data_IF_306984575591
#
_entry.id   IF_306984575591
#
_cell.length_a   1.000
_cell.length_b   1.000
_cell.length_c   1.000
_cell.angle_alpha   90.00
_cell.angle_beta   90.00
_cell.angle_gamma   90.00
#
_symmetry.space_group_name_H-M   'P 1'
#
loop_
_entity.id
_entity.type
_entity.pdbx_description
1 polymer ?
#
# COMPACT_ATOMS: atom_id res chain seq x y z
N UNK A 1 7.99 -49.34 7.62
CA UNK A 1 7.77 -49.45 6.13
C UNK A 1 7.95 -48.45 5.39
N UNK A 2 8.88 -48.80 4.90
CA UNK A 2 9.34 -46.93 4.06
C UNK A 2 8.75 -47.00 2.71
N UNK A 3 7.85 -46.21 3.01
CA UNK A 3 7.16 -45.55 1.46
C UNK A 3 8.37 -44.68 0.41
N UNK A 4 8.81 -44.90 -0.34
CA UNK A 4 9.66 -44.38 -1.53
C UNK A 4 8.51 -44.11 -2.35
N UNK A 5 8.80 -42.67 -2.37
CA UNK A 5 7.74 -41.98 -3.10
C UNK A 5 8.39 -41.66 -4.77
N UNK A 6 8.24 -42.19 -5.52
CA UNK A 6 8.81 -41.65 -7.18
C UNK A 6 8.13 -41.09 -7.49
N UNK A 7 9.28 -39.55 -7.88
CA UNK A 7 8.79 -38.48 -8.37
C UNK A 7 8.54 -38.54 -9.76
N UNK A 8 7.65 -39.04 -11.04
CA UNK A 8 7.62 -39.04 -12.21
C UNK A 8 8.88 -37.94 -12.82
N UNK A 9 9.43 -38.03 -13.21
CA UNK A 9 11.03 -37.05 -14.15
C UNK A 9 9.79 -36.42 -15.12
N UNK A 10 9.74 -34.84 -14.81
CA UNK A 10 9.10 -34.51 -15.99
C UNK A 10 10.80 -34.22 -17.19
N UNK A 11 10.60 -34.94 -17.75
CA UNK A 11 11.66 -34.55 -18.98
C UNK A 11 11.70 -33.07 -19.47
N UNK A 12 12.74 -32.95 -19.83
CA UNK A 12 13.43 -31.67 -20.41
C UNK A 12 12.66 -30.98 -21.60
N UNK A 13 12.34 -29.66 -21.54
CA UNK A 13 11.06 -29.50 -22.68
C UNK A 13 11.84 -29.34 -23.73
N UNK A 14 11.31 -29.50 -24.83
CA UNK A 14 11.46 -29.82 -25.75
C UNK A 14 11.87 -28.39 -26.55
N UNK A 15 13.30 -28.85 -27.14
CA UNK A 15 14.01 -27.46 -27.64
C UNK A 15 13.46 -26.96 -29.38
N UNK A 16 12.66 -26.56 -29.04
CA UNK A 16 12.18 -25.46 -30.30
C UNK A 16 12.72 -24.42 -29.98
N UNK A 17 13.01 -24.11 -30.88
CA UNK A 17 13.67 -22.14 -30.13
C UNK A 17 12.54 -21.29 -30.11
N UNK A 18 12.43 -20.67 -28.60
CA UNK A 18 11.65 -19.79 -28.52
C UNK A 18 12.63 -18.44 -29.34
N UNK A 19 11.49 -18.23 -29.97
CA UNK A 19 11.32 -16.93 -30.74
C UNK A 19 11.59 -15.90 -29.67
N UNK A 20 12.63 -15.34 -29.29
CA UNK A 20 12.86 -14.25 -28.09
C UNK A 20 11.20 -13.35 -28.36
N UNK A 21 10.47 -13.15 -27.35
CA UNK A 21 8.96 -12.29 -27.66
C UNK A 21 9.59 -10.97 -27.94
N UNK A 22 8.79 -10.48 -29.04
CA UNK A 22 9.47 -9.32 -29.71
C UNK A 22 9.83 -8.15 -28.35
N UNK A 23 10.92 -7.89 -28.25
CA UNK A 23 11.89 -7.18 -27.35
C UNK A 23 11.12 -6.29 -27.58
N UNK A 24 10.34 -5.65 -26.59
CA UNK A 24 9.71 -4.20 -26.36
C UNK A 24 9.41 -3.46 -26.92
N UNK A 25 8.23 -3.65 -27.62
CA UNK A 25 7.67 -2.67 -28.46
C UNK A 25 7.14 -1.78 -27.72
N UNK A 26 8.41 -0.32 -27.17
CA UNK A 26 7.86 0.76 -26.83
C UNK A 26 6.64 1.12 -27.85
N UNK A 27 5.63 1.29 -26.97
CA UNK A 27 4.44 1.82 -27.43
C UNK A 27 5.33 3.13 -27.45
N UNK A 28 5.66 4.24 -28.61
CA UNK A 28 5.59 5.18 -29.08
C UNK A 28 4.41 6.06 -28.59
N UNK A 29 4.69 6.48 -27.42
CA UNK A 29 3.49 7.82 -27.22
C UNK A 29 3.47 8.78 -28.12
N UNK A 30 2.61 9.20 -29.18
CA UNK A 30 2.26 9.71 -30.45
C UNK A 30 2.46 11.26 -30.18
N UNK A 31 1.92 12.05 -28.97
CA UNK A 31 2.36 12.78 -28.44
C UNK A 31 3.68 13.47 -26.86
N UNK A 32 4.07 14.22 -26.44
CA UNK A 32 4.35 14.56 -25.74
C UNK A 32 3.50 14.34 -24.66
N UNK A 33 3.31 13.74 -23.15
CA UNK A 33 2.30 13.35 -22.75
C UNK A 33 2.34 15.19 -21.69
N UNK A 34 1.88 15.89 -21.78
CA UNK A 34 2.15 16.95 -21.00
C UNK A 34 1.24 16.11 -19.77
N UNK A 35 2.29 17.27 -18.45
CA UNK A 35 1.58 17.33 -17.19
C UNK A 35 0.15 16.98 -17.42
N UNK A 36 -0.51 17.84 -18.16
CA UNK A 36 -1.85 17.54 -17.83
C UNK A 36 -2.92 16.46 -18.58
N UNK A 37 -2.20 15.98 -19.49
CA UNK A 37 -2.89 14.89 -20.32
C UNK A 37 -2.58 13.84 -19.12
N UNK A 38 -1.63 13.46 -18.80
CA UNK A 38 -1.13 12.93 -18.09
C UNK A 38 -2.19 12.71 -16.73
N UNK A 39 -2.06 13.77 -16.22
CA UNK A 39 -2.95 14.06 -14.88
C UNK A 39 -4.33 13.58 -15.25
N UNK A 40 -4.98 14.28 -16.43
CA UNK A 40 -6.45 14.23 -16.88
C UNK A 40 -6.87 13.05 -16.98
N UNK A 41 -5.47 11.99 -17.62
CA UNK A 41 -6.19 10.74 -17.74
C UNK A 41 -5.90 9.74 -16.50
N UNK A 42 -4.92 9.91 -15.36
CA UNK A 42 -5.21 9.27 -14.04
C UNK A 42 -6.78 9.74 -13.25
N UNK A 43 -7.43 11.39 -13.92
CA UNK A 43 -8.24 11.50 -13.02
C UNK A 43 -9.52 11.15 -13.98
N UNK A 44 -9.38 10.69 -14.81
CA UNK A 44 -10.99 10.23 -15.54
C UNK A 44 -10.73 8.24 -15.10
N UNK A 45 -9.98 8.25 -14.65
CA UNK A 45 -9.79 5.92 -14.62
C UNK A 45 -10.64 5.81 -13.28
N UNK A 46 -11.31 6.66 -12.24
CA UNK A 46 -11.89 6.28 -11.25
C UNK A 46 -12.73 7.47 -10.57
N UNK A 47 -13.85 6.92 -9.87
CA UNK A 47 -15.37 7.41 -9.83
C UNK A 47 -14.46 8.17 -8.68
N UNK A 48 -14.10 8.00 -7.81
CA UNK A 48 -12.78 8.43 -6.57
C UNK A 48 -12.96 9.98 -6.84
N UNK A 49 -12.33 10.23 -8.01
CA UNK A 49 -11.62 11.41 -8.41
C UNK A 49 -12.64 12.79 -8.33
N UNK A 50 -14.34 12.46 -8.04
CA UNK A 50 -14.86 13.22 -7.39
C UNK A 50 -14.67 13.75 -6.18
N UNK A 51 -13.81 13.20 -5.27
CA UNK A 51 -13.69 13.72 -4.51
C UNK A 51 -12.33 14.64 -3.87
N UNK A 52 -11.96 15.05 -5.43
CA UNK A 52 -10.44 15.90 -5.63
C UNK A 52 -11.47 17.15 -5.35
N UNK A 53 -12.53 17.58 -5.57
CA UNK A 53 -13.18 18.89 -5.43
C UNK A 53 -12.74 18.92 -3.80
N UNK A 54 -12.95 17.94 -2.39
CA UNK A 54 -12.55 17.99 -1.09
C UNK A 54 -11.55 18.80 -0.75
N UNK A 55 -10.07 18.71 -1.60
CA UNK A 55 -8.76 18.73 -1.46
C UNK A 55 -8.38 19.93 -1.35
N UNK A 56 -9.08 21.32 -1.92
CA UNK A 56 -9.00 22.76 -1.69
C UNK A 56 -9.50 22.93 -0.61
N UNK A 57 -11.10 22.61 -0.55
CA UNK A 57 -12.04 22.94 0.98
C UNK A 57 -11.09 22.37 1.76
N UNK A 58 -10.39 21.27 1.98
CA UNK A 58 -9.39 20.46 3.08
C UNK A 58 -8.52 21.57 3.33
N UNK A 59 -7.41 22.41 2.55
CA UNK A 59 -6.45 23.15 2.60
C UNK A 59 -6.93 24.47 2.90
N UNK A 60 -8.23 24.71 2.70
CA UNK A 60 -8.65 26.03 3.01
C UNK A 60 -9.68 26.12 4.55
N UNK A 61 -10.20 25.37 4.92
CA UNK A 61 -10.55 24.73 6.12
C UNK A 61 -9.64 25.15 7.42
N UNK A 62 -8.30 25.57 7.70
CA UNK A 62 -7.92 25.59 8.43
C UNK A 62 -7.60 27.32 8.64
N UNK A 63 -6.78 27.89 7.70
CA UNK A 63 -6.98 29.08 7.37
C UNK A 63 -8.33 30.22 7.60
N UNK A 64 -9.55 29.80 6.90
CA UNK A 64 -11.00 30.07 7.29
C UNK A 64 -11.42 29.89 8.98
N UNK A 65 -10.57 29.27 9.22
CA UNK A 65 -11.25 29.22 10.62
C UNK A 65 -12.31 28.10 10.81
N UNK A 66 -12.65 27.11 10.25
CA UNK A 66 -13.41 26.22 10.40
C UNK A 66 -13.34 25.22 11.53
N UNK A 67 -14.65 24.14 12.39
CA UNK A 67 -14.74 24.13 13.61
C UNK A 67 -13.81 22.45 12.80
N UNK A 68 -12.97 21.98 14.19
CA UNK A 68 -12.02 20.94 14.03
C UNK A 68 -12.76 20.08 13.26
N UNK A 69 -14.22 19.72 14.17
CA UNK A 69 -14.53 18.81 13.62
C UNK A 69 -14.90 18.21 11.47
N UNK A 70 -15.22 19.51 11.28
CA UNK A 70 -15.82 19.58 10.23
C UNK A 70 -14.09 19.71 9.17
N UNK A 71 -13.27 20.57 9.58
CA UNK A 71 -11.59 20.51 9.64
C UNK A 71 -10.95 18.99 8.86
N UNK A 72 -11.50 18.33 10.07
CA UNK A 72 -11.23 16.69 9.99
C UNK A 72 -11.45 15.92 8.87
N UNK A 73 -12.91 16.19 9.24
CA UNK A 73 -13.84 15.30 8.12
C UNK A 73 -13.21 15.95 6.60
N UNK A 74 -13.07 16.78 6.06
CA UNK A 74 -12.58 17.72 4.79
C UNK A 74 -11.25 16.95 4.19
N UNK A 75 -10.24 17.10 5.63
CA UNK A 75 -9.11 16.41 5.37
C UNK A 75 -8.91 14.88 4.67
N UNK A 76 -9.73 14.44 5.80
CA UNK A 76 -10.19 12.67 5.87
C UNK A 76 -10.53 12.83 3.98
N UNK A 77 -11.60 13.05 3.60
CA UNK A 77 -12.28 12.90 2.07
C UNK A 77 -11.27 13.30 0.77
N UNK A 78 -10.28 14.53 1.76
CA UNK A 78 -9.23 14.65 0.53
C UNK A 78 -8.27 13.63 0.33
N UNK A 79 -7.69 12.86 1.43
CA UNK A 79 -7.09 12.17 1.87
C UNK A 79 -6.97 10.65 0.88
N UNK A 80 -8.32 10.35 0.69
CA UNK A 80 -9.12 9.71 -0.10
C UNK A 80 -8.61 9.25 -1.59
N UNK A 81 -9.04 10.19 -2.26
CA UNK A 81 -8.67 10.19 -3.68
C UNK A 81 -6.67 9.82 -4.00
N UNK A 82 -6.45 11.21 -3.18
CA UNK A 82 -4.92 11.63 -3.00
C UNK A 82 -3.91 9.68 -2.98
N UNK A 83 -4.34 9.16 -2.07
CA UNK A 83 -4.11 8.06 -1.86
C UNK A 83 -4.04 6.92 -2.48
N UNK A 84 -5.23 7.05 -3.62
CA UNK A 84 -5.27 6.04 -4.91
C UNK A 84 -4.49 6.72 -6.29
N UNK A 85 -4.15 8.15 -6.28
CA UNK A 85 -3.66 8.61 -7.41
C UNK A 85 -1.79 8.44 -7.00
N UNK A 86 -1.55 8.56 -5.62
CA UNK A 86 -0.26 7.89 -5.68
C UNK A 86 0.25 6.53 -5.78
N UNK A 87 -1.01 5.30 -5.20
CA UNK A 87 -0.88 4.12 -5.78
C UNK A 87 -0.61 4.06 -7.87
N UNK A 88 -1.59 4.78 -8.15
CA UNK A 88 -1.41 4.85 -9.70
C UNK A 88 0.04 5.20 -10.23
N UNK A 89 0.22 6.41 -9.15
CA UNK A 89 1.62 6.81 -10.24
C UNK A 89 2.77 6.03 -9.94
N UNK A 90 2.93 5.50 -8.93
CA UNK A 90 4.00 4.15 -8.02
C UNK A 90 4.20 3.07 -9.12
N UNK A 91 2.45 2.61 -9.34
CA UNK A 91 2.55 1.48 -10.49
C UNK A 91 3.00 2.02 -11.79
N UNK A 92 2.83 3.12 -12.40
CA UNK A 92 3.19 3.68 -13.86
C UNK A 92 4.54 3.60 -13.96
N UNK A 93 5.25 4.26 -12.43
CA UNK A 93 6.95 4.10 -12.06
C UNK A 93 7.57 2.88 -11.98
N UNK A 94 6.42 1.89 -11.41
CA UNK A 94 7.42 0.65 -10.94
C UNK A 94 7.12 -0.12 -12.68
N UNK A 95 6.06 0.09 -13.65
CA UNK A 95 5.81 -0.33 -14.73
C UNK A 95 7.51 -0.11 -15.55
N UNK A 96 7.99 1.35 -15.24
CA UNK A 96 8.68 1.77 -16.38
C UNK A 96 10.06 1.46 -15.99
N UNK A 97 10.18 0.86 -14.69
CA UNK A 97 11.44 0.85 -13.93
C UNK A 97 11.77 -0.63 -14.22
N UNK A 98 10.63 -1.19 -14.31
CA UNK A 98 10.94 -2.72 -14.87
C UNK A 98 10.74 -3.72 -13.06
N UNK A 99 10.71 -3.10 -12.25
CA UNK A 99 10.04 -3.88 -10.69
C UNK A 99 8.90 -3.86 -10.86
N UNK A 100 8.08 -5.08 -10.41
CA UNK A 100 6.43 -5.17 -9.66
C UNK A 100 6.70 -4.42 -8.67
N UNK A 101 6.04 -3.21 -8.46
CA UNK A 101 5.81 -2.81 -7.26
C UNK A 101 4.41 -3.82 -6.45
N UNK A 102 5.02 -4.21 -5.00
CA UNK A 102 4.53 -5.16 -4.48
C UNK A 102 2.94 -4.47 -4.02
N UNK A 103 1.87 -4.64 -4.03
CA UNK A 103 0.64 -4.52 -3.44
C UNK A 103 0.59 -4.66 -2.05
N UNK A 104 1.13 -3.85 -1.09
CA UNK A 104 1.43 -4.35 0.71
C UNK A 104 -0.02 -4.48 0.19
N UNK A 105 0.11 -5.69 1.53
CA UNK A 105 -1.79 -6.57 1.94
C UNK A 105 -1.67 -5.97 3.06
N UNK A 106 -3.25 -4.61 3.00
CA UNK A 106 -3.73 -3.94 4.26
C UNK A 106 -4.17 -5.29 4.93
N UNK A 107 -4.16 -5.75 6.25
CA UNK A 107 -4.90 -6.52 7.04
C UNK A 107 -6.42 -6.47 6.91
N UNK A 108 -6.60 -5.23 6.94
CA UNK A 108 -8.16 -5.05 6.75
C UNK A 108 -8.79 -5.42 5.52
N UNK A 109 -8.14 -4.83 4.18
CA UNK A 109 -8.54 -5.47 3.23
C UNK A 109 -8.47 -7.00 3.26
N UNK A 110 -7.26 -7.48 4.01
CA UNK A 110 -7.75 -9.07 4.21
C UNK A 110 -8.95 -9.69 4.61
N UNK A 111 -9.38 -8.78 5.74
CA UNK A 111 -10.84 -9.56 6.39
C UNK A 111 -12.09 -9.90 5.71
N UNK A 112 -11.84 -8.29 5.15
CA UNK A 112 -12.91 -7.97 3.70
C UNK A 112 -13.11 -9.05 2.76
N UNK A 113 -12.27 -8.76 2.35
CA UNK A 113 -11.37 -9.44 0.86
C UNK A 113 -12.24 -11.10 1.42
N UNK A 114 -12.20 -11.55 2.13
CA UNK A 114 -12.78 -12.97 2.71
C UNK A 114 -13.87 -13.07 3.57
N UNK A 115 -14.26 -12.05 3.75
CA UNK A 115 -15.63 -11.40 4.04
C UNK A 115 -16.79 -11.75 2.67
N UNK A 116 -16.22 -11.12 1.81
CA UNK A 116 -17.26 -10.69 0.44
C UNK A 116 -16.78 -11.90 -0.59
N UNK A 117 -15.79 -12.02 -0.50
CA UNK A 117 -15.84 -13.46 -1.50
C UNK A 117 -16.10 -14.65 -0.67
N UNK A 118 -16.68 -14.77 0.37
CA UNK A 118 -16.74 -15.96 1.25
C UNK A 118 -18.35 -15.71 1.41
N UNK A 119 -18.79 -14.64 0.95
CA UNK A 119 -20.58 -14.78 0.59
C UNK A 119 -20.48 -15.46 -0.93
N UNK A 120 -19.87 -15.03 -2.09
CA UNK A 120 -19.40 -15.87 -3.32
C UNK A 120 -19.25 -17.29 -3.50
N UNK A 121 -18.14 -17.48 -2.64
CA UNK A 121 -16.99 -18.47 -2.89
C UNK A 121 -17.17 -19.58 -1.54
N UNK A 122 -17.20 -20.58 -1.94
CA UNK A 122 -17.14 -20.68 -0.57
C UNK A 122 -15.91 -21.69 -0.56
N UNK A 123 -14.74 -21.75 -1.44
CA UNK A 123 -13.46 -22.43 -1.23
C UNK A 123 -12.74 -21.26 -1.89
N UNK A 124 -11.44 -20.71 -1.41
CA UNK A 124 -10.51 -19.83 -1.93
C UNK A 124 -9.26 -20.40 -2.29
N UNK A 125 -8.74 -20.58 -3.10
CA UNK A 125 -7.42 -21.20 -3.79
C UNK A 125 -6.25 -19.66 -3.51
N UNK A 126 -5.39 -19.96 -2.97
CA UNK A 126 -3.91 -18.53 -2.48
C UNK A 126 -2.74 -19.55 -2.32
N UNK A 127 -1.71 -18.85 -3.12
CA UNK A 127 -0.16 -19.60 -2.76
C UNK A 127 0.03 -19.66 -1.37
N UNK A 128 0.02 -21.18 -0.88
CA UNK A 128 0.18 -21.01 0.37
C UNK A 128 1.80 -21.20 0.59
N UNK A 129 2.38 -20.78 -0.17
CA UNK A 129 4.42 -20.72 -0.07
C UNK A 129 4.35 -19.56 -0.45
N UNK A 130 3.87 -18.57 -0.84
CA UNK A 130 3.79 -16.93 -0.64
C UNK A 130 2.89 -15.88 0.70
N UNK A 131 1.65 -16.94 0.90
CA UNK A 131 0.94 -16.29 1.85
C UNK A 131 1.75 -16.91 3.53
N UNK A 132 2.33 -17.93 3.39
CA UNK A 132 2.84 -18.49 4.26
C UNK A 132 4.46 -17.86 4.95
N UNK A 133 4.97 -17.71 3.87
CA UNK A 133 6.32 -16.62 4.05
C UNK A 133 5.93 -15.01 4.79
N UNK A 134 5.13 -14.51 4.03
CA UNK A 134 4.45 -13.50 4.41
C UNK A 134 3.81 -13.17 5.74
N UNK A 135 3.38 -14.53 6.07
CA UNK A 135 2.40 -14.25 7.40
C UNK A 135 3.61 -14.35 8.65
N UNK A 136 4.47 -15.56 8.59
CA UNK A 136 5.80 -15.58 9.25
C UNK A 136 7.04 -14.24 9.79
N UNK A 137 7.08 -14.16 8.17
CA UNK A 137 7.69 -12.41 8.05
C UNK A 137 7.30 -11.31 9.23
N UNK A 138 5.71 -11.12 8.78
CA UNK A 138 5.08 -10.22 9.72
C UNK A 138 5.04 -10.72 10.93
N UNK A 139 5.02 -11.93 11.50
CA UNK A 139 4.69 -12.72 13.23
C UNK A 139 6.50 -12.20 13.47
N UNK A 140 7.22 -12.25 13.58
CA UNK A 140 8.58 -11.98 13.42
C UNK A 140 8.32 -9.95 13.97
N UNK A 141 8.17 -9.41 12.85
CA UNK A 141 7.54 -8.03 12.94
C UNK A 141 6.81 -7.55 14.28
N UNK A 142 5.98 -8.13 14.35
CA UNK A 142 5.49 -7.58 15.29
C UNK A 142 5.87 -8.20 16.29
N UNK A 143 6.47 -9.20 16.91
CA UNK A 143 7.02 -9.80 18.02
C UNK A 143 8.08 -8.60 18.46
N UNK A 144 8.42 -8.12 17.47
CA UNK A 144 9.91 -7.22 17.66
C UNK A 144 9.39 -5.96 18.31
N UNK A 145 8.52 -5.67 17.01
CA UNK A 145 7.74 -4.06 17.69
C UNK A 145 6.92 -4.18 18.91
N UNK A 146 6.60 -5.20 19.34
CA UNK A 146 5.91 -5.66 20.90
C UNK A 146 7.10 -5.16 22.32
N UNK A 147 8.29 -6.00 21.50
CA UNK A 147 9.46 -5.86 22.64
C UNK A 147 9.43 -4.65 23.36
N UNK A 148 9.52 -3.53 22.74
CA UNK A 148 9.67 -2.00 23.48
C UNK A 148 8.56 -1.62 24.60
N UNK A 149 7.43 -2.48 24.56
CA UNK A 149 6.49 -1.81 24.54
C UNK A 149 5.76 -2.91 25.85
N UNK A 150 6.59 -4.23 25.70
CA UNK A 150 6.03 -5.42 27.12
C UNK A 150 7.19 -4.86 27.85
N UNK A 151 8.41 -4.30 27.46
CA UNK A 151 9.34 -3.74 28.64
C UNK A 151 9.13 -2.87 29.02
N UNK A 152 8.28 -1.58 28.77
CA UNK A 152 7.73 -0.66 29.46
C UNK A 152 6.53 -1.37 29.98
N UNK A 153 5.85 -2.26 30.16
CA UNK A 153 4.66 -2.87 31.09
C UNK A 153 5.11 -3.25 32.17
N UNK A 154 6.89 -3.57 32.49
CA UNK A 154 6.83 -4.84 33.55
C UNK A 154 7.94 -4.47 33.85
N UNK A 155 9.04 -3.32 33.80
CA UNK A 155 10.02 -3.09 34.40
C UNK A 155 9.76 -1.60 35.72
N UNK A 156 10.21 -1.58 36.33
CA UNK A 156 10.15 -0.72 37.71
C UNK A 156 10.69 1.03 36.69
N UNK A 157 10.06 1.53 38.35
CA UNK A 157 10.06 3.26 37.35
C UNK A 157 12.13 3.40 37.13
N UNK A 158 12.71 2.99 38.11
CA UNK A 158 14.05 3.43 38.21
C UNK A 158 14.91 3.40 36.84
N UNK A 159 14.30 1.86 35.99
CA UNK A 159 14.82 1.99 34.42
C UNK A 159 14.04 2.47 33.13
N UNK A 160 13.45 3.38 33.48
CA UNK A 160 12.91 3.79 32.09
C UNK A 160 13.67 4.64 31.81
N UNK A 161 14.78 5.82 31.82
CA UNK A 161 15.97 5.47 31.07
C UNK A 161 16.33 4.83 30.12
N UNK A 162 16.43 3.04 30.49
CA UNK A 162 16.70 2.00 29.32
C UNK A 162 15.55 2.08 28.53
N UNK A 163 14.56 2.55 28.29
CA UNK A 163 13.72 2.65 27.30
C UNK A 163 13.93 2.94 25.90
N UNK A 164 14.48 4.45 26.14
CA UNK A 164 15.00 4.98 24.78
C UNK A 164 16.39 4.25 24.11
N UNK A 165 17.09 3.87 24.64
CA UNK A 165 18.45 2.59 23.90
C UNK A 165 17.92 1.54 23.75
N UNK A 166 16.94 0.67 24.43
CA UNK A 166 16.42 -0.53 24.02
C UNK A 166 15.28 -0.05 22.72
N UNK A 167 14.51 1.13 22.28
CA UNK A 167 13.41 1.17 21.66
C UNK A 167 14.74 1.46 20.09
N UNK A 168 15.63 2.32 20.17
CA UNK A 168 16.22 2.58 19.23
C UNK A 168 17.05 1.26 18.50
N UNK A 169 17.67 0.14 19.31
CA UNK A 169 18.10 -1.24 19.10
C UNK A 169 16.95 -1.95 18.60
N UNK A 170 15.81 -1.88 18.55
CA UNK A 170 15.00 -2.19 18.28
C UNK A 170 14.42 -1.83 16.89
N UNK A 171 14.85 -0.74 16.43
CA UNK A 171 13.95 0.24 15.80
C UNK A 171 15.23 -0.44 14.41
N UNK A 172 16.64 0.03 14.79
CA UNK A 172 17.71 -0.66 14.25
C UNK A 172 17.82 -2.07 13.43
N UNK A 173 17.15 -2.87 14.46
CA UNK A 173 16.98 -4.34 14.13
C UNK A 173 16.23 -4.56 13.52
N UNK A 174 14.53 -3.90 13.49
CA UNK A 174 13.66 -4.08 12.50
C UNK A 174 14.11 -2.98 10.65
N UNK A 175 14.76 -2.22 10.54
CA UNK A 175 15.82 -1.54 9.43
C UNK A 175 16.03 -2.77 8.61
N UNK A 176 16.97 -3.32 9.38
CA UNK A 176 17.91 -4.61 8.98
C UNK A 176 16.89 -6.05 8.94
N UNK A 177 16.27 -6.11 9.50
CA UNK A 177 15.67 -7.35 8.93
C UNK A 177 14.65 -6.97 7.72
N UNK A 178 13.91 -5.27 7.46
CA UNK A 178 12.99 -5.09 6.30
C UNK A 178 13.95 -5.09 5.05
N UNK A 179 15.53 -4.39 5.11
CA UNK A 179 16.43 -4.97 4.22
C UNK A 179 16.43 -5.91 3.72
N UNK A 180 17.47 -7.13 4.38
CA UNK A 180 17.18 -8.70 4.56
C UNK A 180 16.00 -8.96 3.69
N UNK A 181 14.49 -8.50 3.88
CA UNK A 181 13.11 -8.72 3.94
C UNK A 181 13.05 -7.99 1.88
N UNK A 182 13.59 -7.18 1.79
CA UNK A 182 13.63 -6.61 0.27
C UNK A 182 14.33 -7.35 -0.57
N UNK A 183 15.65 -7.44 -0.05
CA UNK A 183 16.60 -8.43 -0.38
C UNK A 183 15.90 -9.82 -1.00
N UNK A 184 15.16 -10.00 -0.50
CA UNK A 184 14.12 -11.42 -0.35
C UNK A 184 13.48 -11.37 -1.22
N UNK A 185 12.64 -10.21 -1.36
CA UNK A 185 11.08 -10.08 -2.35
C UNK A 185 11.83 -9.88 -4.02
N UNK A 186 13.11 -8.64 -3.88
CA UNK A 186 13.60 -8.14 -5.21
C UNK A 186 14.15 -8.67 -5.87
N UNK A 187 15.14 -10.03 -4.99
CA UNK A 187 16.10 -10.72 -5.53
C UNK A 187 16.30 -12.26 -5.47
N UNK A 188 16.35 -12.88 -4.41
CA UNK A 188 16.65 -14.38 -4.37
C UNK A 188 15.48 -14.90 -4.51
N UNK A 189 14.09 -14.17 -4.62
CA UNK A 189 12.66 -15.31 -4.40
C UNK A 189 11.54 -14.37 -5.15
N UNK A 190 12.28 -13.64 -6.01
CA UNK A 190 11.34 -12.73 -6.98
C UNK A 190 10.10 -13.38 -7.48
N UNK A 191 10.26 -14.28 -8.10
CA UNK A 191 9.35 -15.50 -8.67
C UNK A 191 8.48 -16.09 -7.71
N UNK A 192 8.66 -16.40 -6.66
CA UNK A 192 7.65 -16.28 -5.78
C UNK A 192 6.52 -15.08 -5.10
N UNK A 193 6.71 -14.09 -5.63
CA UNK A 193 5.53 -12.82 -5.29
C UNK A 193 5.30 -11.90 -6.80
N UNK A 194 5.86 -12.73 -7.81
CA UNK A 194 5.06 -11.81 -9.03
C UNK A 194 4.23 -12.83 -9.29
N UNK A 195 2.83 -12.19 -8.80
CA UNK A 195 1.79 -12.88 -8.99
C UNK A 195 1.35 -12.67 -10.71
N UNK A 196 1.37 -14.02 -11.34
CA UNK A 196 0.47 -13.88 -12.56
C UNK A 196 0.01 -12.95 -13.06
N UNK A 197 0.49 -11.80 -14.11
CA UNK A 197 -0.33 -10.51 -14.27
C UNK A 197 0.37 -10.90 -16.18
N UNK A 198 1.45 -12.20 -15.94
CA UNK A 198 1.70 -12.14 -17.24
C UNK A 198 0.15 -12.80 -18.37
N UNK A 199 -0.62 -13.37 -18.14
CA UNK A 199 -1.64 -13.00 -19.12
C UNK A 199 -2.56 -12.25 -19.07
N UNK A 200 -2.55 -10.99 -18.41
CA UNK A 200 -3.48 -9.85 -18.71
C UNK A 200 -2.60 -8.94 -19.90
N UNK A 201 -2.36 -9.11 -20.92
CA UNK A 201 -1.49 -8.25 -22.11
C UNK A 201 -0.98 -7.38 -21.10
N UNK A 202 0.58 -7.59 -20.82
CA UNK A 202 1.39 -6.41 -20.65
C UNK A 202 1.15 -5.31 -20.22
N UNK A 203 0.62 -4.59 -19.28
CA UNK A 203 0.64 -3.18 -19.13
C UNK A 203 1.66 -2.16 -19.57
N UNK A 204 1.44 -1.67 -20.56
CA UNK A 204 2.44 -0.54 -21.11
C UNK A 204 2.13 0.92 -20.57
N UNK A 205 3.33 1.29 -19.77
CA UNK A 205 3.37 2.36 -18.95
C UNK A 205 2.27 3.45 -19.87
N UNK A 206 1.85 4.39 -19.50
CA UNK A 206 0.88 5.11 -20.53
C UNK A 206 1.62 6.60 -20.10
N UNK A 207 1.96 6.89 -19.02
CA UNK A 207 3.02 8.16 -18.84
C UNK A 207 4.75 7.59 -18.52
N UNK A 208 5.22 9.37 -19.44
CA UNK A 208 6.56 9.07 -19.51
C UNK A 208 6.99 9.06 -17.65
N UNK A 209 8.77 9.29 -17.68
CA UNK A 209 9.30 8.70 -16.11
C UNK A 209 9.07 10.60 -15.72
N UNK A 210 9.11 11.06 -16.40
CA UNK A 210 9.72 12.57 -15.84
C UNK A 210 8.05 13.58 -15.30
N UNK A 211 6.79 12.79 -16.05
CA UNK A 211 5.49 13.17 -15.91
C UNK A 211 5.02 12.09 -14.73
N UNK A 212 5.45 11.23 -14.68
CA UNK A 212 5.33 10.30 -13.08
C UNK A 212 5.90 10.62 -12.19
N UNK A 213 7.17 11.19 -11.98
CA UNK A 213 7.39 11.28 -11.10
C UNK A 213 7.54 13.02 -10.44
N UNK A 214 6.30 13.98 -11.59
CA UNK A 214 6.20 15.21 -10.79
C UNK A 214 5.31 15.13 -10.11
N UNK A 215 4.23 13.65 -10.93
CA UNK A 215 3.02 13.65 -10.13
C UNK A 215 3.13 13.33 -9.04
N UNK A 216 3.74 12.38 -8.67
CA UNK A 216 4.37 11.80 -7.13
C UNK A 216 4.82 12.82 -6.85
N UNK A 217 5.79 13.37 -6.49
CA UNK A 217 5.89 14.53 -5.66
C UNK A 217 4.78 15.61 -5.13
N UNK A 218 4.14 15.99 -6.34
CA UNK A 218 2.95 17.08 -6.32
C UNK A 218 1.90 16.28 -5.23
N UNK A 219 1.59 14.66 -5.58
CA UNK A 219 0.55 14.20 -4.84
C UNK A 219 1.03 13.90 -3.29
N UNK A 220 2.55 13.74 -3.42
CA UNK A 220 3.00 13.44 -1.65
C UNK A 220 2.68 14.88 -1.28
N UNK A 221 3.54 15.89 -1.86
CA UNK A 221 3.03 16.79 -0.99
C UNK A 221 1.97 17.77 -0.90
N UNK A 222 0.34 17.01 -1.60
CA UNK A 222 -0.77 17.74 -1.12
C UNK A 222 -1.30 16.65 0.15
N UNK A 223 -0.98 15.45 0.32
CA UNK A 223 -0.99 14.53 0.92
C UNK A 223 -0.21 14.88 2.14
N UNK A 224 0.71 15.45 2.32
CA UNK A 224 1.71 15.77 3.29
C UNK A 224 1.02 16.99 3.94
N UNK A 225 0.72 18.28 2.94
CA UNK A 225 -0.33 18.95 3.44
C UNK A 225 -1.28 18.84 4.30
N UNK A 226 -2.40 17.67 3.53
CA UNK A 226 -4.07 17.66 3.99
C UNK A 226 -3.24 16.54 5.33
N UNK A 227 -2.21 15.78 5.45
CA UNK A 227 -1.93 15.09 6.80
C UNK A 227 -1.77 15.96 7.37
N UNK A 228 -1.19 16.83 7.55
CA UNK A 228 -0.55 17.87 8.73
C UNK A 228 -1.68 18.83 9.47
N UNK A 229 -2.77 18.66 8.27
CA UNK A 229 -3.81 19.24 8.60
C UNK A 229 -4.91 18.59 9.26
N UNK A 230 -5.01 17.61 8.72
CA UNK A 230 -6.08 16.44 9.66
C UNK A 230 -5.37 16.02 11.12
N UNK A 231 -3.88 16.04 11.18
CA UNK A 231 -3.72 15.59 12.42
C UNK A 231 -3.92 17.13 13.57
N UNK A 232 -3.28 18.16 13.34
CA UNK A 232 -3.68 19.51 13.41
C UNK A 232 -5.61 19.65 14.01
N UNK A 233 -6.44 18.83 13.54
CA UNK A 233 -7.54 18.94 13.89
C UNK A 233 -8.45 17.72 14.64
N UNK A 234 -7.44 17.05 14.99
CA UNK A 234 -7.60 15.78 16.09
C UNK A 234 -8.60 16.58 17.46
N UNK A 235 -8.20 17.54 17.90
CA UNK A 235 -8.38 18.55 19.14
C UNK A 235 -9.98 18.78 19.60
N UNK A 236 -10.35 19.00 18.06
CA UNK A 236 -11.39 19.65 17.58
C UNK A 236 -12.38 18.05 17.69
N UNK A 237 -12.12 17.26 17.31
CA UNK A 237 -12.92 15.86 17.18
C UNK A 237 -12.77 15.34 18.59
N UNK A 238 -12.06 15.45 19.44
CA UNK A 238 -12.03 14.59 20.84
C UNK A 238 -13.22 15.45 21.79
N UNK A 239 -12.93 17.16 21.78
CA UNK A 239 -14.07 18.32 22.34
C UNK A 239 -15.20 17.74 21.38
N UNK A 240 -15.71 17.36 19.92
CA UNK A 240 -17.04 17.53 19.60
C UNK A 240 -17.57 15.89 19.76
N UNK A 241 -16.99 15.24 19.38
CA UNK A 241 -17.33 13.60 19.22
C UNK A 241 -16.76 12.93 20.80
N UNK A 242 -16.49 13.63 21.81
CA UNK A 242 -15.79 13.01 22.77
C UNK A 242 -14.74 11.63 23.05
N UNK A 243 -14.55 11.63 21.47
CA UNK A 243 -13.48 10.48 21.19
C UNK A 243 -12.18 11.04 22.06
N UNK A 244 -11.91 10.22 22.27
CA UNK A 244 -10.14 9.53 22.92
C UNK A 244 -8.94 9.76 21.88
N UNK A 245 -7.87 10.82 22.00
CA UNK A 245 -6.83 11.03 21.17
C UNK A 245 -6.42 9.55 20.51
N UNK A 246 -6.17 8.95 21.53
CA UNK A 246 -5.80 7.30 21.16
C UNK A 246 -6.51 6.12 20.18
N UNK A 247 -7.85 6.26 20.25
CA UNK A 247 -8.80 6.03 19.61
C UNK A 247 -8.75 6.58 18.08
N UNK A 248 -8.85 7.72 17.95
CA UNK A 248 -8.51 8.65 16.60
C UNK A 248 -7.05 8.17 15.93
N UNK A 249 -5.99 8.04 16.99
CA UNK A 249 -5.10 7.64 16.26
C UNK A 249 -4.58 5.87 15.97
N UNK A 250 -5.07 5.30 16.40
CA UNK A 250 -5.20 3.83 16.75
C UNK A 250 -5.88 3.04 15.35
N UNK A 251 -7.23 3.68 15.47
CA UNK A 251 -8.48 3.21 14.76
C UNK A 251 -8.56 3.96 13.34
N UNK A 252 -9.11 5.44 13.74
CA UNK A 252 -9.37 6.49 12.81
C UNK A 252 -8.19 6.64 11.86
N UNK A 253 -6.84 6.62 12.20
CA UNK A 253 -6.17 7.22 11.37
C UNK A 253 -5.67 6.15 10.72
N UNK A 254 -5.40 4.98 10.93
CA UNK A 254 -5.26 3.97 10.06
C UNK A 254 -5.98 3.12 8.88
N UNK A 255 -7.42 3.41 9.37
CA UNK A 255 -8.36 3.53 8.72
C UNK A 255 -8.62 4.31 7.38
N UNK A 256 -8.22 5.49 7.41
CA UNK A 256 -8.18 7.00 6.84
C UNK A 256 -6.86 6.41 5.61
N UNK A 257 -5.67 5.77 5.83
CA UNK A 257 -4.67 5.69 5.02
C UNK A 257 -4.68 4.52 4.28
N UNK A 258 -5.44 3.96 4.59
CA UNK A 258 -5.94 2.97 3.63
C UNK A 258 -7.50 2.40 3.36
N UNK A 259 -8.17 3.34 3.21
CA UNK A 259 -9.40 3.72 3.00
C UNK A 259 -10.09 3.72 1.64
N UNK A 260 -8.90 4.36 0.62
CA UNK A 260 -8.64 3.90 -1.02
C UNK A 260 -8.74 1.96 -1.44
N UNK A 261 -8.04 2.07 -0.54
CA UNK A 261 -7.06 0.09 -0.93
C UNK A 261 -8.87 -0.62 -0.61
N UNK A 262 -9.24 -0.23 0.54
CA UNK A 262 -10.38 -0.88 0.94
C UNK A 262 -11.62 -0.87 0.04
N UNK A 263 -11.87 0.48 -0.20
CA UNK A 263 -12.84 0.65 -1.53
C UNK A 263 -12.51 0.06 -2.94
N UNK A 264 -10.93 0.01 -3.14
CA UNK A 264 -10.60 -0.45 -4.54
C UNK A 264 -11.12 -1.28 -4.75
N UNK A 265 -10.67 -2.55 -3.51
CA UNK A 265 -10.36 -3.84 -3.58
C UNK A 265 -11.97 -4.93 -3.59
N UNK A 266 -12.92 -4.33 -2.74
CA UNK A 266 -14.39 -4.82 -2.44
C UNK A 266 -15.09 -4.39 -3.53
N UNK A 267 -14.91 -2.89 -4.19
CA UNK A 267 -15.56 -2.83 -5.28
C UNK A 267 -15.21 -3.79 -6.43
N UNK A 268 -14.09 -4.11 -6.89
CA UNK A 268 -13.76 -4.34 -7.47
C UNK A 268 -13.85 -6.18 -7.83
N UNK A 269 -14.53 -6.67 -6.95
CA UNK A 269 -14.51 -7.95 -6.50
C UNK A 269 -16.36 -7.79 -6.95
N UNK A 270 -17.08 -6.88 -6.14
CA UNK A 270 -18.48 -6.79 -6.45
C UNK A 270 -18.78 -6.29 -7.85
N UNK A 271 -18.35 -5.82 -8.78
CA UNK A 271 -18.64 -5.58 -9.89
C UNK A 271 -17.91 -6.47 -10.91
N UNK A 272 -17.66 -7.44 -10.57
CA UNK A 272 -16.80 -8.68 -11.59
C UNK A 272 -17.77 -10.30 -10.91
#
# INVERSE_FOLDING_TARGET
>A
MSASVVLPLVGPPPSGRLRPPPLLACRKLDHPPTLASSARFVLRRTRLNLLLAFVPLALLARPLGWPGAAAFVLNFLAIVPLAKLLDVATEELALIIGRPAGRLLNTTVLGCSFAFAGVKYHEQTFNITSAQTNCSLLTLSVLSLLLPAAFRATVLDEYYAAIIPISHGAAVTMLIVYMLFLLFELKTHKDLFVTGNEDKGVRAANMTTLSASALLVVVVLVVALCAHNLVGSIEGVVEFAGLTKTFIGLVILPIICNFSELVTGTLADALA
#
